data_IF_032562276086
#
_entry.id   IF_032562276086
#
_cell.length_a   1.000
_cell.length_b   1.000
_cell.length_c   1.000
_cell.angle_alpha   90.00
_cell.angle_beta   90.00
_cell.angle_gamma   90.00
#
_symmetry.space_group_name_H-M   'P 1'
#
loop_
_entity.id
_entity.type
_entity.pdbx_description
1 polymer ?
#
# COMPACT_ATOMS: atom_id res chain seq x y z
N UNK A 1 -6.26 9.11 9.16
CA UNK A 1 -6.27 8.84 7.92
C UNK A 1 -5.95 6.95 8.11
N UNK A 2 -6.62 6.32 7.42
CA UNK A 2 -6.08 4.79 7.80
C UNK A 2 -5.36 4.29 6.75
N UNK A 3 -4.27 3.52 6.35
CA UNK A 3 -3.36 3.40 5.57
C UNK A 3 -4.45 2.79 4.11
N UNK A 4 -5.36 2.37 4.14
CA UNK A 4 -6.07 2.20 3.31
C UNK A 4 -6.65 3.20 2.78
N UNK A 5 -6.99 4.61 3.14
CA UNK A 5 -7.25 5.94 2.18
C UNK A 5 -6.03 6.37 1.70
N UNK A 6 -4.63 6.54 2.64
CA UNK A 6 -3.54 7.34 2.14
C UNK A 6 -3.16 6.56 0.60
N UNK A 7 -3.76 5.06 0.06
CA UNK A 7 -3.32 4.32 -0.96
C UNK A 7 -4.29 4.91 -2.11
N UNK A 8 -5.51 5.36 -1.47
CA UNK A 8 -6.44 6.06 -2.50
C UNK A 8 -6.07 7.45 -2.82
N UNK A 9 -5.35 8.08 -1.76
CA UNK A 9 -4.78 9.10 -1.99
C UNK A 9 -3.57 9.04 -3.09
N UNK A 10 -2.48 8.33 -2.96
CA UNK A 10 -1.00 8.22 -3.67
C UNK A 10 -1.82 7.79 -5.21
N UNK A 11 -2.82 6.85 -5.10
CA UNK A 11 -3.46 6.21 -6.76
C UNK A 11 -4.18 7.57 -7.45
N UNK A 12 -4.78 8.31 -6.20
CA UNK A 12 -5.69 9.51 -7.12
C UNK A 12 -4.36 10.14 -7.89
N UNK A 13 -3.26 11.22 -6.96
CA UNK A 13 -2.19 11.47 -7.08
C UNK A 13 -1.00 10.56 -8.23
N UNK A 14 -1.41 9.78 -8.65
CA UNK A 14 -0.43 9.22 -9.71
C UNK A 14 -1.19 9.14 -11.21
N UNK A 15 -2.87 9.29 -11.23
CA UNK A 15 -3.37 9.18 -12.20
C UNK A 15 -3.68 10.56 -12.38
N UNK A 16 -3.10 11.72 -11.75
CA UNK A 16 -3.12 13.27 -12.08
C UNK A 16 -2.14 12.91 -12.62
N UNK A 17 -0.74 12.08 -12.78
CA UNK A 17 0.69 12.64 -13.29
C UNK A 17 1.27 13.63 -11.96
N UNK A 18 1.32 13.62 -11.30
CA UNK A 18 2.17 14.42 -10.18
C UNK A 18 3.12 12.96 -9.63
N UNK A 19 4.31 13.83 -9.24
CA UNK A 19 5.67 12.59 -8.83
C UNK A 19 5.55 12.42 -7.34
N UNK A 20 6.09 11.61 -6.98
CA UNK A 20 6.42 11.29 -5.42
C UNK A 20 7.02 12.27 -4.74
N UNK A 21 7.49 12.92 -4.83
CA UNK A 21 7.94 14.16 -4.09
C UNK A 21 6.58 15.59 -4.05
N UNK A 22 5.76 15.74 -4.73
CA UNK A 22 5.07 16.25 -5.25
C UNK A 22 3.79 15.66 -4.00
N UNK A 23 3.39 14.86 -3.99
CA UNK A 23 2.63 14.07 -3.17
C UNK A 23 3.11 14.32 -1.56
N UNK A 24 4.43 13.85 -1.21
CA UNK A 24 4.66 13.89 0.60
C UNK A 24 4.75 15.61 0.26
N UNK A 25 5.31 16.13 -0.45
CA UNK A 25 5.22 17.59 -0.05
C UNK A 25 3.48 18.08 0.06
N UNK A 26 2.52 17.41 -0.60
CA UNK A 26 1.26 18.15 -0.38
C UNK A 26 0.72 16.86 0.88
N UNK A 27 1.25 15.99 1.30
CA UNK A 27 0.85 14.95 2.41
C UNK A 27 1.40 15.60 3.41
N UNK A 28 2.48 15.59 3.81
CA UNK A 28 3.14 16.35 4.91
C UNK A 28 2.57 17.28 5.72
N UNK A 29 2.05 18.32 5.18
CA UNK A 29 1.60 19.33 5.72
C UNK A 29 -0.03 19.12 6.51
N UNK A 30 -0.23 18.25 5.19
CA UNK A 30 -1.68 17.78 5.67
C UNK A 30 -1.93 16.85 6.80
N UNK A 31 -1.23 16.07 6.99
CA UNK A 31 -1.00 14.83 7.96
C UNK A 31 -0.10 14.75 8.63
N UNK A 32 0.71 15.63 9.18
CA UNK A 32 1.69 15.52 10.16
C UNK A 32 2.42 14.52 10.68
N UNK A 33 1.36 13.91 11.60
CA UNK A 33 1.60 12.80 12.28
C UNK A 33 1.43 10.79 11.83
N UNK A 34 0.17 11.13 10.21
CA UNK A 34 0.28 10.06 9.79
C UNK A 34 0.39 9.74 8.38
N UNK A 35 0.98 11.04 8.00
CA UNK A 35 1.11 10.73 6.18
C UNK A 35 2.31 9.89 6.49
N UNK A 36 2.44 9.13 5.14
CA UNK A 36 2.93 8.09 4.93
C UNK A 36 4.54 8.19 4.73
N UNK A 37 5.30 7.68 4.95
CA UNK A 37 7.18 8.02 4.66
C UNK A 37 7.01 7.97 3.43
N UNK A 38 8.34 8.43 2.90
CA UNK A 38 9.17 8.23 1.03
C UNK A 38 8.78 7.23 0.66
N UNK A 39 9.24 5.98 1.30
CA UNK A 39 9.67 4.63 0.83
C UNK A 39 8.15 3.90 0.72
N UNK A 40 7.15 4.26 1.36
CA UNK A 40 5.79 3.95 1.07
C UNK A 40 4.98 4.10 0.05
N UNK A 41 5.14 5.33 -0.51
CA UNK A 41 4.77 6.50 -1.55
C UNK A 41 5.37 6.05 -2.88
N UNK A 42 7.16 5.81 -2.96
CA UNK A 42 7.51 4.81 -3.97
C UNK A 42 7.39 3.59 -4.60
N UNK A 43 6.69 3.11 -3.10
CA UNK A 43 6.44 1.26 -3.09
C UNK A 43 4.83 1.24 -4.14
N UNK A 44 4.08 1.99 -3.56
CA UNK A 44 2.72 2.12 -3.92
C UNK A 44 2.98 2.72 -5.86
N UNK A 45 3.72 3.60 -6.14
CA UNK A 45 3.88 4.41 -7.16
C UNK A 45 4.61 2.86 -8.11
N UNK A 46 5.68 2.46 -7.57
CA UNK A 46 6.02 1.55 -8.72
C UNK A 46 5.11 0.48 -8.46
N UNK A 47 4.05 -0.04 -8.25
CA UNK A 47 2.80 -1.06 -7.96
C UNK A 47 2.15 -0.69 -9.23
N UNK A 48 1.60 0.99 -9.01
CA UNK A 48 0.78 1.43 -10.06
C UNK A 48 1.43 1.38 -11.56
N UNK A 49 2.97 1.72 -11.47
CA UNK A 49 3.74 1.81 -12.68
C UNK A 49 3.68 -0.17 -13.45
N UNK A 50 3.75 -0.51 -13.02
CA UNK A 50 2.93 -2.17 -13.14
C UNK A 50 1.91 -2.56 -13.93
N UNK A 51 0.93 -1.43 -13.45
CA UNK A 51 -0.18 -2.02 -13.44
C UNK A 51 -1.48 -2.18 -12.52
N UNK A 52 -0.98 -2.32 -11.45
CA UNK A 52 -1.46 -3.28 -10.38
C UNK A 52 -2.17 -1.70 -9.88
N UNK A 53 -3.26 -1.27 -9.90
CA UNK A 53 -4.15 -0.19 -9.31
C UNK A 53 -4.94 -1.01 -8.58
N UNK A 54 -4.53 -1.79 -7.75
CA UNK A 54 -5.58 -2.57 -6.31
C UNK A 54 -5.08 -1.55 -5.53
N UNK A 55 -6.20 -0.90 -4.48
CA UNK A 55 -5.32 -0.39 -3.30
C UNK A 55 -5.42 -1.44 -2.03
N UNK A 56 -6.20 -2.82 -2.28
CA UNK A 56 -6.40 -3.30 -1.59
C UNK A 56 -4.94 -4.46 -1.33
N UNK A 57 -4.45 -5.08 -0.26
CA UNK A 57 -3.22 -5.78 -0.21
C UNK A 57 -3.88 -6.71 -0.96
N UNK A 58 -2.85 -7.14 -1.61
CA UNK A 58 -2.82 -8.82 -2.17
C UNK A 58 -2.90 -9.72 -1.02
N UNK A 59 -3.73 -10.82 -0.68
CA UNK A 59 -3.95 -11.57 0.12
C UNK A 59 -2.50 -12.40 0.37
N UNK A 60 -2.10 -12.10 1.47
CA UNK A 60 -0.85 -12.66 2.13
C UNK A 60 -1.72 -14.37 2.09
N UNK A 61 -0.94 -15.01 0.99
CA UNK A 61 -1.14 -16.09 1.21
C UNK A 61 0.23 -16.82 2.15
N UNK A 62 -0.48 -17.18 3.22
CA UNK A 62 0.13 -17.58 4.43
C UNK A 62 -0.09 -18.53 4.65
N UNK A 63 1.01 -19.55 4.12
CA UNK A 63 1.48 -21.29 4.81
C UNK A 63 -0.50 -21.91 4.98
N UNK A 64 -0.54 -22.99 4.12
CA UNK A 64 -1.99 -23.93 4.48
C UNK A 64 -1.51 -24.15 5.88
N UNK A 65 -2.05 -24.11 6.68
CA UNK A 65 -2.12 -25.18 8.09
C UNK A 65 -2.78 -26.45 8.23
N UNK A 66 -2.45 -27.54 7.13
CA UNK A 66 -2.76 -28.69 7.34
C UNK A 66 -2.13 -29.54 7.56
N UNK A 67 -1.49 -29.22 8.87
CA UNK A 67 -0.86 -30.44 9.34
C UNK A 67 -1.96 -31.35 10.20
N UNK A 68 -2.89 -32.01 9.93
CA UNK A 68 -3.17 -32.65 10.60
C UNK A 68 -2.37 -34.42 10.89
N UNK A 69 -1.60 -34.24 11.93
CA UNK A 69 -0.77 -35.48 12.59
C UNK A 69 -2.33 -36.49 13.28
N UNK A 70 -2.81 -37.23 12.26
CA UNK A 70 -4.05 -37.89 12.75
C UNK A 70 -2.76 -38.73 14.09
N UNK A 71 -3.16 -39.35 15.25
CA UNK A 71 -2.09 -39.75 16.30
C UNK A 71 -2.94 -41.16 16.24
N UNK A 72 -2.40 -42.05 15.38
CA UNK A 72 -2.74 -43.70 15.15
C UNK A 72 -1.89 -44.44 16.31
N UNK A 73 -3.39 -44.81 17.36
CA UNK A 73 -3.17 -46.09 18.07
C UNK A 73 -2.10 -46.20 19.16
#
# INVERSE_FOLDING_TARGET
MDKKEFRVLIKYCFLKGKNTVEVKTWLDPEFPDTAPGKSTIKDWYAKFRRGELSTEHSERSGRLKDVVTDKKN
#
